data_IF_224317637402
#
_entry.id   IF_224317637402
#
_cell.length_a   1.000
_cell.length_b   1.000
_cell.length_c   1.000
_cell.angle_alpha   90.00
_cell.angle_beta   90.00
_cell.angle_gamma   90.00
#
_symmetry.space_group_name_H-M   'P 1'
#
loop_
_entity.id
_entity.type
_entity.pdbx_description
1 polymer ?
#
# COMPACT_ATOMS: atom_id res chain seq x y z
N UNK A 1 -24.81 45.74 5.14
CA UNK A 1 -24.46 44.91 3.97
C UNK A 1 -23.34 46.01 3.10
N UNK A 2 -22.28 45.72 3.49
CA UNK A 2 -20.62 46.10 2.95
C UNK A 2 -20.04 44.62 2.60
N UNK A 3 -19.77 44.29 1.59
CA UNK A 3 -18.12 43.76 0.77
C UNK A 3 -18.06 42.79 1.53
N UNK A 4 -18.91 41.56 1.34
CA UNK A 4 -18.14 40.15 1.42
C UNK A 4 -17.30 40.12 -0.04
N UNK A 5 -16.00 40.59 -0.32
CA UNK A 5 -15.08 40.13 -1.50
C UNK A 5 -13.55 39.90 -0.64
N UNK A 6 -13.57 38.69 -0.24
CA UNK A 6 -12.20 38.56 0.04
C UNK A 6 -12.28 37.07 0.42
N UNK A 7 -13.17 35.91 -0.32
CA UNK A 7 -12.86 34.27 -0.12
C UNK A 7 -12.81 34.15 -1.41
N UNK A 8 -12.17 34.61 -2.45
CA UNK A 8 -11.68 34.02 -3.80
C UNK A 8 -10.78 34.04 -4.55
N UNK A 9 -9.51 34.07 -4.19
CA UNK A 9 -8.44 33.87 -4.17
C UNK A 9 -7.05 32.57 -3.68
N UNK A 10 -7.77 31.81 -3.63
CA UNK A 10 -6.36 30.93 -3.37
C UNK A 10 -6.85 29.70 -4.58
N UNK A 11 -6.78 30.03 -5.73
CA UNK A 11 -6.63 28.71 -6.53
C UNK A 11 -5.06 29.12 -6.84
N UNK A 12 -4.13 28.96 -6.18
CA UNK A 12 -2.75 28.41 -6.56
C UNK A 12 -2.87 26.82 -6.67
N UNK A 13 -2.06 26.94 -7.94
CA UNK A 13 -2.49 25.59 -9.01
C UNK A 13 -1.28 24.79 -7.84
N UNK A 14 -1.95 23.48 -8.00
CA UNK A 14 -1.52 22.35 -7.31
C UNK A 14 -0.86 21.80 -7.94
N UNK A 15 0.49 21.18 -7.15
CA UNK A 15 1.40 20.80 -8.20
C UNK A 15 1.04 19.29 -7.77
N UNK A 16 0.97 18.42 -8.77
CA UNK A 16 0.91 17.22 -8.54
C UNK A 16 2.10 16.35 -7.62
N UNK A 17 1.52 16.12 -6.36
CA UNK A 17 2.51 15.66 -5.26
C UNK A 17 2.47 14.09 -5.45
N UNK A 18 3.98 13.43 -5.70
CA UNK A 18 4.40 12.45 -5.81
C UNK A 18 3.48 11.44 -4.56
N UNK A 19 3.08 10.01 -5.42
CA UNK A 19 2.36 9.67 -4.21
C UNK A 19 2.92 7.57 -4.80
N UNK A 20 3.43 7.57 -2.85
CA UNK A 20 3.77 5.97 -3.02
C UNK A 20 3.02 5.15 -4.19
N UNK A 21 3.42 3.89 -4.53
CA UNK A 21 3.26 2.68 -4.64
C UNK A 21 1.25 2.28 -4.01
N UNK A 22 0.68 2.23 -5.04
CA UNK A 22 -0.93 1.96 -5.12
C UNK A 22 -1.48 0.66 -5.09
N UNK A 23 -1.80 -0.03 -3.78
CA UNK A 23 -2.57 -1.23 -3.92
C UNK A 23 -4.01 -1.46 -4.15
N UNK A 24 -4.55 -2.01 -5.26
CA UNK A 24 -6.03 -2.53 -5.07
C UNK A 24 -6.12 -2.86 -4.06
N UNK A 25 -5.58 -4.09 -3.87
CA UNK A 25 -5.86 -5.33 -2.84
C UNK A 25 -5.00 -4.96 -1.29
N UNK A 26 -4.59 -4.25 -1.48
CA UNK A 26 -4.09 -3.39 -0.08
C UNK A 26 -4.81 -4.16 1.34
N UNK A 27 -5.75 -4.98 1.43
CA UNK A 27 -5.68 -5.58 2.68
C UNK A 27 -5.48 -6.96 2.63
N UNK A 28 -4.73 -7.46 2.11
CA UNK A 28 -3.78 -8.89 1.40
C UNK A 28 -2.32 -8.06 1.49
N UNK A 29 -1.85 -7.53 1.56
CA UNK A 29 -0.63 -7.00 1.85
C UNK A 29 -0.18 -5.81 2.72
N UNK A 30 -0.62 -5.53 4.07
CA UNK A 30 -1.16 -4.25 5.10
C UNK A 30 0.37 -4.62 5.72
N UNK A 31 1.23 -5.28 5.84
CA UNK A 31 3.18 -4.74 6.01
C UNK A 31 3.31 -3.53 5.50
N UNK A 32 3.48 -3.55 3.89
CA UNK A 32 3.71 -2.33 3.41
C UNK A 32 2.65 -1.19 4.20
N UNK A 33 1.97 -0.71 4.40
CA UNK A 33 0.93 0.46 4.73
C UNK A 33 1.37 0.62 6.68
N UNK A 34 1.38 -0.86 7.01
CA UNK A 34 1.43 -0.87 8.90
C UNK A 34 2.49 -2.00 8.79
N UNK A 35 2.79 -1.41 10.05
CA UNK A 35 4.56 -2.32 10.49
C UNK A 35 3.68 -2.77 11.70
N UNK A 36 2.99 -2.65 12.34
CA UNK A 36 2.33 -2.88 13.55
C UNK A 36 1.63 -4.61 12.80
N UNK A 37 1.44 -4.81 11.50
CA UNK A 37 0.81 -6.19 11.15
C UNK A 37 1.65 -6.86 10.99
N UNK A 38 3.49 -7.13 11.41
CA UNK A 38 4.04 -8.25 11.29
C UNK A 38 3.45 -9.28 12.18
N UNK A 39 3.34 -10.61 12.05
CA UNK A 39 3.12 -11.80 12.55
C UNK A 39 1.71 -11.34 13.25
N UNK A 40 1.06 -10.69 12.85
CA UNK A 40 -0.42 -10.73 13.29
C UNK A 40 -1.06 -11.76 12.37
N UNK A 41 -0.71 -12.57 11.28
CA UNK A 41 -1.43 -13.92 10.91
C UNK A 41 -1.06 -14.78 12.02
N UNK A 42 -0.10 -15.29 12.78
CA UNK A 42 0.23 -16.57 13.62
C UNK A 42 0.98 -17.01 12.95
N UNK A 43 1.29 -17.17 11.83
CA UNK A 43 1.97 -17.99 10.49
C UNK A 43 3.17 -17.14 9.79
N UNK A 44 3.88 -17.83 9.49
CA UNK A 44 5.33 -17.44 8.56
C UNK A 44 4.27 -17.14 7.15
N UNK A 45 3.91 -15.53 6.59
CA UNK A 45 3.51 -15.50 5.38
C UNK A 45 4.47 -14.90 4.53
N UNK A 46 4.58 -15.17 3.41
CA UNK A 46 5.17 -15.04 1.84
C UNK A 46 3.92 -14.17 1.07
N UNK A 47 4.39 -12.95 0.41
CA UNK A 47 3.54 -12.06 -0.88
C UNK A 47 4.45 -11.78 -1.71
N UNK A 48 3.87 -12.49 -2.77
CA UNK A 48 4.29 -11.97 -4.22
C UNK A 48 3.29 -10.62 -4.64
N UNK A 49 3.32 -9.52 -5.58
CA UNK A 49 2.39 -9.11 -5.83
C UNK A 49 3.05 -7.87 -7.51
N UNK A 50 2.45 -8.04 -8.17
CA UNK A 50 2.47 -7.15 -9.29
C UNK A 50 1.75 -6.51 -10.22
N UNK A 51 1.64 -5.29 -10.21
CA UNK A 51 0.77 -4.54 -10.95
C UNK A 51 1.30 -3.60 -11.80
N UNK A 52 0.88 -3.60 -12.71
CA UNK A 52 0.71 -2.77 -14.26
C UNK A 52 -0.29 -1.91 -13.98
N UNK A 53 -0.05 -0.29 -13.90
CA UNK A 53 -1.17 0.82 -13.76
C UNK A 53 -1.23 1.43 -15.17
N UNK A 54 -2.90 1.81 -15.49
CA UNK A 54 -2.90 2.69 -16.66
C UNK A 54 -2.69 2.21 -17.92
N UNK A 55 -2.78 0.78 -18.04
CA UNK A 55 -2.06 -0.05 -19.44
C UNK A 55 -2.49 0.65 -20.80
N UNK A 56 -1.58 0.97 -21.69
CA UNK A 56 -1.62 1.45 -22.95
C UNK A 56 -0.94 2.92 -22.59
N UNK A 57 -0.68 3.52 -21.46
CA UNK A 57 0.46 4.69 -21.63
C UNK A 57 1.61 4.26 -21.83
N UNK A 58 2.40 4.94 -22.00
CA UNK A 58 3.55 4.35 -22.19
C UNK A 58 4.40 5.76 -20.94
N UNK A 59 5.58 4.35 -19.91
CA UNK A 59 6.20 5.38 -18.92
C UNK A 59 4.87 5.15 -18.02
N UNK A 60 3.95 4.20 -18.18
CA UNK A 60 3.14 4.08 -17.15
C UNK A 60 3.75 3.24 -15.98
N UNK A 61 2.97 3.21 -14.16
CA UNK A 61 3.73 2.50 -13.30
C UNK A 61 3.70 0.80 -13.14
N UNK A 62 4.83 0.51 -13.50
CA UNK A 62 4.68 -0.76 -12.89
C UNK A 62 5.70 -1.34 -11.29
N UNK A 63 4.79 -1.85 -10.69
CA UNK A 63 5.34 -1.88 -8.97
C UNK A 63 4.99 -3.98 -8.99
N UNK A 64 5.90 -4.00 -8.78
CA UNK A 64 6.63 -5.13 -7.93
C UNK A 64 6.80 -5.51 -6.58
N UNK A 65 5.91 -6.57 -5.74
CA UNK A 65 5.73 -6.63 -4.38
C UNK A 65 6.53 -7.51 -4.06
N UNK A 66 7.70 -7.97 -3.13
CA UNK A 66 7.53 -9.19 -2.06
C UNK A 66 7.44 -8.58 -0.66
N UNK A 67 6.85 -9.44 -0.01
CA UNK A 67 6.89 -9.52 1.40
C UNK A 67 6.96 -10.68 2.28
N UNK A 68 7.85 -10.48 3.34
CA UNK A 68 7.26 -11.81 4.43
C UNK A 68 7.17 -11.52 5.66
N UNK A 69 6.55 -12.16 6.33
CA UNK A 69 6.15 -12.03 7.87
C UNK A 69 6.12 -12.86 8.43
N UNK A 70 6.65 -12.86 9.95
CA UNK A 70 6.58 -14.21 10.24
C UNK A 70 6.46 -13.70 12.40
N UNK A 71 5.34 -14.31 12.73
CA UNK A 71 5.63 -14.42 14.93
C UNK A 71 6.60 -14.86 14.95
N UNK A 72 7.17 -14.43 16.03
CA UNK A 72 8.48 -14.60 16.95
C UNK A 72 7.88 -16.08 17.63
N UNK A 73 7.95 -17.54 17.94
CA UNK A 73 7.76 -18.48 18.60
C UNK A 73 8.27 -17.73 20.14
N UNK A 74 7.42 -17.96 20.98
CA UNK A 74 6.97 -18.09 22.71
C UNK A 74 7.33 -16.61 22.97
N UNK A 75 6.99 -15.68 22.17
CA UNK A 75 6.91 -13.32 22.29
C UNK A 75 5.84 -13.48 21.77
N UNK A 76 5.63 -11.65 21.95
CA UNK A 76 4.41 -11.43 21.37
C UNK A 76 5.03 -10.44 20.53
N UNK A 77 6.57 -10.85 19.74
CA UNK A 77 7.13 -9.69 18.80
C UNK A 77 6.31 -10.49 17.32
N UNK A 78 6.38 -9.75 16.34
CA UNK A 78 6.43 -10.16 15.19
C UNK A 78 7.45 -9.75 14.19
N UNK A 79 7.83 -10.41 13.12
CA UNK A 79 9.01 -9.55 12.25
C UNK A 79 8.44 -9.37 10.76
N UNK A 80 9.23 -8.68 10.04
CA UNK A 80 8.96 -8.54 8.76
C UNK A 80 9.98 -8.20 7.75
N UNK A 81 9.87 -8.67 6.72
CA UNK A 81 10.73 -7.78 5.64
C UNK A 81 10.05 -7.67 3.80
N UNK A 82 10.08 -6.51 3.42
CA UNK A 82 9.51 -5.76 2.06
C UNK A 82 10.54 -5.57 1.20
N UNK A 83 10.54 -6.13 0.01
CA UNK A 83 11.01 -5.32 -1.03
C UNK A 83 10.04 -4.64 -1.88
N UNK A 84 10.12 -3.31 -2.23
CA UNK A 84 8.86 -2.82 -3.65
C UNK A 84 10.08 -2.40 -4.42
N UNK A 85 9.86 -2.85 -5.73
CA UNK A 85 10.04 -2.19 -6.81
C UNK A 85 8.81 -1.65 -7.95
N UNK A 86 9.32 0.03 -8.26
CA UNK A 86 8.41 0.73 -8.60
C UNK A 86 9.23 1.66 -9.37
N UNK A 87 8.27 1.73 -10.62
CA UNK A 87 9.14 1.89 -11.91
C UNK A 87 7.83 2.83 -12.20
N UNK A 88 8.10 3.84 -12.60
CA UNK A 88 7.28 5.07 -13.46
C UNK A 88 8.12 6.15 -14.13
N UNK A 89 7.29 5.66 -15.62
CA UNK A 89 8.49 6.10 -16.45
C UNK A 89 10.11 6.41 -16.51
N UNK A 90 10.66 7.52 -16.33
CA UNK A 90 12.35 7.85 -16.29
C UNK A 90 12.80 7.04 -14.74
N UNK A 91 11.68 6.93 -13.63
CA UNK A 91 12.50 6.55 -12.59
C UNK A 91 12.13 5.24 -12.67
N UNK A 92 12.91 4.49 -11.21
CA UNK A 92 12.92 3.61 -10.24
C UNK A 92 13.26 3.28 -9.10
N UNK A 93 12.64 3.13 -8.35
CA UNK A 93 12.94 3.18 -6.84
C UNK A 93 12.53 1.49 -6.42
N UNK A 94 14.35 1.33 -5.92
CA UNK A 94 13.40 0.37 -4.97
C UNK A 94 13.63 0.08 -3.05
N UNK A 95 12.34 0.35 -2.90
CA UNK A 95 12.82 -0.06 -1.32
C UNK A 95 12.38 -0.92 -0.74
N UNK A 96 13.64 -1.37 0.08
CA UNK A 96 13.67 -2.78 1.18
C UNK A 96 13.51 -2.18 2.78
N UNK A 97 12.92 -2.82 3.38
CA UNK A 97 11.89 -2.48 4.95
C UNK A 97 12.69 -3.37 5.43
N UNK A 98 12.18 -3.06 6.72
CA UNK A 98 12.22 -4.43 7.90
C UNK A 98 11.05 -3.81 8.85
N UNK A 99 10.42 -4.50 9.26
CA UNK A 99 9.32 -4.48 10.38
C UNK A 99 9.45 -5.32 11.66
N UNK A 100 9.54 -4.31 12.48
CA UNK A 100 9.21 -5.11 13.82
C UNK A 100 7.74 -4.44 15.04
N UNK A 101 7.47 -5.43 15.37
CA UNK A 101 6.25 -5.23 15.91
C UNK A 101 6.07 -5.86 16.91
N UNK A 102 5.33 -5.63 18.18
CA UNK A 102 5.25 -6.02 19.66
C UNK A 102 3.30 -5.85 19.40
N UNK A 103 3.30 -7.02 20.44
CA UNK A 103 1.61 -7.23 20.52
C UNK A 103 0.76 -7.46 21.71
N UNK A 104 0.63 -6.25 22.73
CA UNK A 104 -0.21 -6.35 23.84
C UNK A 104 -1.94 -7.32 23.79
N UNK A 105 -2.30 -8.43 24.32
CA UNK A 105 -3.97 -9.02 24.29
C UNK A 105 -4.19 -7.34 25.01
N UNK A 106 -5.55 -7.18 24.61
CA UNK A 106 -6.25 -6.12 25.20
C UNK A 106 -7.52 -6.92 25.65
N UNK A 107 -7.62 -8.34 25.39
CA UNK A 107 -8.93 -8.95 26.22
C UNK A 107 -8.18 -10.25 25.60
N UNK A 108 -9.96 -11.50 25.86
CA UNK A 108 -9.19 -12.69 25.18
C UNK A 108 -9.01 -12.78 23.63
N UNK A 109 -10.06 -11.78 23.27
CA UNK A 109 -10.25 -11.51 21.09
C UNK A 109 -9.03 -10.57 20.51
N UNK A 110 -9.02 -9.32 21.45
CA UNK A 110 -8.60 -8.49 20.84
C UNK A 110 -6.75 -8.59 20.98
N UNK A 111 -6.21 -7.62 20.16
CA UNK A 111 -4.51 -7.69 20.42
C UNK A 111 -4.29 -6.13 20.12
N UNK A 112 -3.66 -5.41 20.67
CA UNK A 112 -3.09 -4.24 20.56
C UNK A 112 -1.48 -4.21 20.02
N UNK A 113 -1.46 -4.37 18.91
CA UNK A 113 -0.04 -4.43 18.06
C UNK A 113 0.94 -3.28 17.49
N UNK A 114 1.97 -2.55 18.61
CA UNK A 114 2.77 -1.71 17.77
C UNK A 114 4.02 -1.75 16.68
N UNK A 115 4.28 -1.38 16.26
CA UNK A 115 5.21 -1.71 15.01
C UNK A 115 5.92 -0.29 14.40
N UNK A 116 7.08 -0.75 14.62
CA UNK A 116 8.44 0.39 13.75
C UNK A 116 8.55 0.12 12.48
N UNK A 117 9.45 0.42 11.56
CA UNK A 117 9.45 0.57 10.15
C UNK A 117 10.66 0.72 9.77
N UNK A 118 12.23 0.56 9.87
CA UNK A 118 13.24 1.01 8.65
C UNK A 118 13.03 0.54 7.28
N UNK A 119 12.97 2.07 6.50
CA UNK A 119 13.69 1.52 4.94
C UNK A 119 14.77 1.84 4.85
N UNK A 120 15.49 1.37 3.75
CA UNK A 120 16.25 1.81 2.66
C UNK A 120 15.81 1.83 1.46
N UNK A 121 15.72 3.02 0.87
CA UNK A 121 14.97 3.27 -0.56
C UNK A 121 16.61 3.81 -1.09
N UNK A 122 16.32 2.88 -2.59
CA UNK A 122 17.41 2.99 -3.11
C UNK A 122 16.74 3.79 -4.99
N UNK A 123 16.93 5.44 -5.25
CA UNK A 123 16.37 5.70 -6.22
C UNK A 123 17.11 5.77 -7.64
N UNK A 124 16.43 5.54 -8.30
CA UNK A 124 17.59 5.96 -10.00
C UNK A 124 16.28 6.78 -10.92
N UNK A 125 17.26 7.72 -11.65
CA UNK A 125 16.43 8.77 -12.58
C UNK A 125 17.29 8.41 -13.98
N UNK A 126 16.59 8.20 -14.76
CA UNK A 126 17.40 7.37 -16.27
C UNK A 126 16.92 8.93 -17.00
N UNK A 127 17.96 9.88 -17.40
CA UNK A 127 17.09 11.09 -17.87
C UNK A 127 17.53 10.89 -19.29
N UNK A 128 18.07 10.17 -20.28
CA UNK A 128 18.67 9.58 -21.22
C UNK A 128 16.63 9.18 -21.92
N UNK A 129 16.18 9.17 -21.01
CA UNK A 129 14.62 8.71 -21.47
C UNK A 129 13.83 10.05 -21.32
N UNK A 130 14.24 10.72 -20.71
CA UNK A 130 13.62 12.16 -21.32
C UNK A 130 13.89 12.69 -22.21
N UNK A 131 12.87 13.68 -22.76
CA UNK A 131 13.35 14.55 -23.77
C UNK A 131 13.27 15.92 -23.21
N UNK A 132 14.51 16.68 -22.18
CA UNK A 132 14.28 18.00 -22.32
C UNK A 132 14.69 18.55 -23.67
N UNK A 133 13.98 20.19 -23.31
CA UNK A 133 13.63 21.18 -24.00
C UNK A 133 15.13 21.60 -24.16
N UNK A 134 15.91 21.66 -22.94
CA UNK A 134 17.72 21.69 -23.13
C UNK A 134 18.45 20.42 -22.97
N UNK A 135 18.81 19.78 -23.66
CA UNK A 135 19.58 18.80 -23.76
C UNK A 135 21.19 19.08 -22.73
N UNK A 136 21.69 20.18 -22.87
CA UNK A 136 22.52 20.92 -21.82
C UNK A 136 22.26 21.40 -20.17
N UNK A 137 20.90 21.14 -20.22
CA UNK A 137 20.57 21.47 -18.66
C UNK A 137 21.07 20.81 -17.71
N UNK A 138 22.34 21.60 -16.47
CA UNK A 138 23.28 20.87 -15.71
C UNK A 138 22.07 20.22 -14.66
N UNK A 139 20.73 20.25 -14.90
CA UNK A 139 19.64 20.23 -13.84
C UNK A 139 18.97 18.41 -14.16
N UNK A 140 19.36 18.66 -15.00
CA UNK A 140 19.09 16.94 -15.81
C UNK A 140 20.20 16.20 -15.72
N UNK A 141 20.11 15.35 -14.53
CA UNK A 141 21.52 14.33 -14.78
C UNK A 141 21.11 12.79 -13.86
N UNK A 142 21.56 11.96 -14.95
CA UNK A 142 21.25 10.92 -14.45
C UNK A 142 21.52 10.58 -13.09
N UNK A 143 20.67 10.37 -11.99
CA UNK A 143 20.88 9.77 -10.73
C UNK A 143 20.83 8.12 -10.41
N UNK A 144 21.84 7.57 -9.71
CA UNK A 144 21.72 6.46 -9.94
C UNK A 144 22.83 5.83 -8.43
N UNK A 145 21.52 5.21 -8.17
CA UNK A 145 21.89 4.45 -6.36
C UNK A 145 21.22 5.79 -5.19
N UNK A 146 20.73 6.84 -5.56
CA UNK A 146 20.41 7.66 -4.78
C UNK A 146 19.99 7.30 -3.62
N UNK A 147 20.67 6.74 -2.28
CA UNK A 147 20.35 5.88 -1.09
C UNK A 147 19.68 7.45 -0.26
N UNK A 148 18.72 7.10 0.13
CA UNK A 148 17.92 7.37 0.92
C UNK A 148 17.50 6.94 2.42
N UNK A 149 17.49 6.91 3.76
CA UNK A 149 17.08 5.91 4.93
C UNK A 149 16.05 6.50 5.23
N UNK A 150 14.17 5.97 5.87
CA UNK A 150 13.28 6.10 6.53
C UNK A 150 13.21 5.29 7.59
N UNK A 151 12.32 6.01 8.43
CA UNK A 151 11.89 4.81 9.69
C UNK A 151 10.09 5.20 9.73
N UNK A 152 9.32 4.39 10.27
CA UNK A 152 8.38 4.38 10.19
C UNK A 152 7.89 3.90 11.85
N UNK A 153 6.14 3.79 12.05
CA UNK A 153 5.46 3.40 12.80
C UNK A 153 3.96 2.90 12.90
N UNK A 154 3.57 2.18 13.49
CA UNK A 154 2.30 2.20 13.16
C UNK A 154 1.35 1.46 14.54
N UNK A 155 0.41 1.44 14.52
CA UNK A 155 -0.66 1.15 15.55
C UNK A 155 -1.11 -0.19 14.73
N UNK A 156 -1.76 -1.38 15.76
CA UNK A 156 -2.70 -2.26 14.87
C UNK A 156 -3.38 -2.81 15.87
N UNK A 157 -4.54 -2.68 15.78
CA UNK A 157 -5.68 -3.29 17.14
C UNK A 157 -7.25 -4.38 16.40
N UNK A 158 -6.25 -5.43 16.51
CA UNK A 158 -7.22 -6.17 15.46
C UNK A 158 -7.29 -7.71 16.44
N UNK A 159 -8.93 -8.41 15.90
CA UNK A 159 -9.24 -9.50 16.10
C UNK A 159 -9.19 -10.62 15.19
N UNK A 160 -9.92 -11.51 15.31
CA UNK A 160 -10.08 -12.52 14.44
C UNK A 160 -11.24 -11.97 13.12
N UNK A 161 -11.87 -10.87 13.64
CA UNK A 161 -13.08 -10.79 12.75
C UNK A 161 -12.93 -8.80 12.54
N UNK A 162 -12.07 -8.43 12.68
CA UNK A 162 -12.22 -6.54 13.11
C UNK A 162 -10.88 -6.57 13.41
N UNK A 163 -10.11 -5.16 12.53
CA UNK A 163 -8.81 -4.51 12.51
C UNK A 163 -9.55 -2.94 12.37
N UNK A 164 -8.45 -2.28 13.05
CA UNK A 164 -8.25 -1.10 12.93
C UNK A 164 -6.57 -0.69 12.79
N UNK A 165 -6.05 0.47 11.99
CA UNK A 165 -4.78 0.02 12.01
C UNK A 165 -4.53 1.79 11.66
N UNK A 166 -3.83 2.53 12.42
CA UNK A 166 -3.50 3.83 11.85
C UNK A 166 -1.79 3.62 11.97
N UNK A 167 -0.99 4.27 11.25
CA UNK A 167 0.76 4.14 10.75
C UNK A 167 1.08 5.61 9.61
N UNK A 168 2.69 5.99 9.90
CA UNK A 168 3.05 6.16 9.08
C UNK A 168 4.38 5.91 8.43
N UNK A 169 4.21 4.96 7.43
CA UNK A 169 5.41 3.78 7.12
C UNK A 169 6.98 5.06 6.72
N UNK A 170 7.11 6.09 6.92
CA UNK A 170 7.81 6.81 6.38
C UNK A 170 8.17 8.32 7.04
N UNK A 171 8.51 8.67 8.01
CA UNK A 171 8.61 10.01 8.88
C UNK A 171 9.62 10.62 8.38
N UNK A 172 10.60 10.43 7.37
CA UNK A 172 11.73 11.45 7.29
C UNK A 172 11.09 12.21 5.36
N UNK A 173 10.95 13.26 5.50
CA UNK A 173 11.13 14.24 4.09
C UNK A 173 12.38 13.86 3.33
N UNK A 174 12.52 13.17 2.16
CA UNK A 174 13.47 13.42 1.65
C UNK A 174 13.26 14.55 0.11
N UNK A 175 14.14 15.79 -0.11
CA UNK A 175 14.62 16.41 -1.19
C UNK A 175 15.82 15.53 -1.95
N UNK A 176 15.17 15.16 -3.25
CA UNK A 176 16.30 14.69 -3.94
C UNK A 176 17.14 15.66 -5.15
N UNK A 177 17.45 16.85 -4.49
CA UNK A 177 18.90 17.49 -4.88
C UNK A 177 19.51 19.23 -4.06
N UNK A 178 20.30 19.01 -4.27
CA UNK A 178 21.22 20.24 -3.41
C UNK A 178 21.60 20.87 -4.56
N UNK A 179 22.07 22.57 -4.31
CA UNK A 179 22.14 23.72 -4.89
C UNK A 179 21.26 24.65 -6.02
N UNK A 180 20.57 25.29 -4.98
CA UNK A 180 19.39 26.23 -5.74
C UNK A 180 18.23 26.07 -6.12
N UNK A 181 17.73 25.85 -4.83
CA UNK A 181 16.35 26.41 -4.86
C UNK A 181 14.91 25.67 -5.29
N UNK A 182 15.51 24.80 -6.49
CA UNK A 182 14.09 23.81 -7.12
C UNK A 182 14.46 22.03 -6.89
N UNK A 183 13.63 21.37 -5.83
CA UNK A 183 13.54 20.00 -5.44
C UNK A 183 12.66 19.60 -6.46
N UNK A 184 13.28 18.83 -7.36
CA UNK A 184 13.02 17.58 -8.40
C UNK A 184 12.03 16.77 -8.08
N UNK A 185 12.31 15.85 -6.63
CA UNK A 185 11.66 14.78 -5.86
C UNK A 185 11.29 15.25 -4.86
N UNK A 186 10.66 15.09 -4.31
CA UNK A 186 9.95 15.30 -2.59
C UNK A 186 8.85 14.06 -1.74
N UNK A 187 10.00 13.34 -1.41
CA UNK A 187 8.98 12.51 -0.27
C UNK A 187 8.20 13.02 0.44
N UNK A 188 7.03 12.97 0.48
CA UNK A 188 6.36 13.81 1.84
C UNK A 188 6.02 12.59 2.97
N UNK A 189 5.46 12.73 3.77
CA UNK A 189 4.77 12.04 5.04
C UNK A 189 3.47 11.61 4.55
N UNK A 190 3.54 10.45 4.33
CA UNK A 190 2.36 9.71 4.58
C UNK A 190 1.15 9.28 5.69
N UNK A 191 0.39 9.69 6.21
CA UNK A 191 -0.56 9.31 6.94
C UNK A 191 -1.92 8.38 6.59
N UNK A 192 -1.79 6.86 6.95
CA UNK A 192 -3.00 5.85 6.58
C UNK A 192 -3.49 5.62 7.90
N UNK A 193 -4.69 5.31 7.70
CA UNK A 193 -5.64 4.72 8.70
C UNK A 193 -6.24 3.98 7.67
N UNK A 194 -6.65 2.57 8.69
CA UNK A 194 -7.58 1.73 7.93
C UNK A 194 -8.67 0.84 9.04
N UNK A 195 -9.34 0.07 8.44
CA UNK A 195 -9.94 -0.23 9.03
C UNK A 195 -11.45 -1.38 8.48
N UNK A 196 -11.07 -2.51 9.00
CA UNK A 196 -12.50 -3.41 8.28
C UNK A 196 -13.20 -4.54 9.64
N UNK A 197 -13.81 -5.11 8.84
CA UNK A 197 -14.74 -6.32 9.98
C UNK A 197 -15.37 -7.28 8.68
N UNK A 198 -15.11 -8.43 9.45
CA UNK A 198 -15.47 -9.80 8.92
C UNK A 198 -17.07 -10.06 9.53
N UNK A 199 -18.06 -10.11 8.77
CA UNK A 199 -19.20 -10.77 8.82
C UNK A 199 -19.83 -11.69 8.57
N UNK A 200 -19.84 -13.06 9.52
CA UNK A 200 -20.48 -14.39 8.94
C UNK A 200 -21.69 -14.16 8.62
N UNK A 201 -22.34 -13.95 7.47
CA UNK A 201 -23.61 -13.82 6.67
C UNK A 201 -24.49 -15.11 6.85
N UNK A 202 -23.44 -16.04 6.31
CA UNK A 202 -24.14 -17.70 6.57
C UNK A 202 -22.95 -18.38 6.82
N UNK A 203 -22.79 -19.88 7.10
CA UNK A 203 -22.16 -20.79 7.63
C UNK A 203 -21.15 -20.69 6.14
N UNK A 204 -21.46 -20.11 5.27
CA UNK A 204 -20.78 -20.12 4.12
C UNK A 204 -20.18 -19.10 3.25
N UNK A 205 -21.00 -18.06 3.44
CA UNK A 205 -20.74 -16.45 3.07
C UNK A 205 -20.23 -15.79 4.29
N UNK A 206 -19.08 -15.06 4.13
CA UNK A 206 -18.75 -14.25 5.07
C UNK A 206 -18.67 -12.85 4.23
N UNK A 207 -18.33 -11.69 4.33
CA UNK A 207 -18.82 -10.30 3.88
C UNK A 207 -17.77 -9.40 4.55
N UNK A 208 -16.96 -8.90 4.11
CA UNK A 208 -15.80 -7.74 4.47
C UNK A 208 -15.54 -6.56 4.12
N UNK A 209 -16.20 -5.34 4.63
CA UNK A 209 -16.35 -4.09 4.27
C UNK A 209 -14.82 -3.92 4.40
N UNK A 210 -14.16 -2.59 4.12
CA UNK A 210 -12.73 -2.73 4.50
C UNK A 210 -12.74 -0.90 4.15
N UNK A 211 -11.53 -0.18 4.69
CA UNK A 211 -11.70 1.23 4.20
C UNK A 211 -10.32 1.82 4.53
N UNK A 212 -9.81 2.32 3.67
CA UNK A 212 -8.60 2.44 3.99
C UNK A 212 -8.24 4.51 3.25
N UNK A 213 -8.01 4.97 4.34
CA UNK A 213 -7.55 6.80 3.97
C UNK A 213 -5.91 7.04 4.15
N UNK A 214 -5.63 7.54 2.93
CA UNK A 214 -4.02 8.06 2.71
C UNK A 214 -4.56 9.81 2.77
N UNK A 215 -3.74 10.21 4.07
CA UNK A 215 -3.24 11.33 3.89
C UNK A 215 -1.94 12.28 3.42
N UNK A 216 -1.82 12.97 2.90
CA UNK A 216 -0.43 13.66 2.22
C UNK A 216 -0.53 15.07 2.44
N UNK A 217 0.11 16.05 3.25
CA UNK A 217 -0.09 17.17 3.22
C UNK A 217 0.46 18.06 1.62
N UNK A 218 -0.91 18.51 1.38
CA UNK A 218 -1.02 19.33 -0.17
C UNK A 218 -1.02 18.40 -1.02
N UNK A 219 -1.90 16.86 -0.91
CA UNK A 219 -2.64 16.60 -1.81
C UNK A 219 -4.08 16.51 -1.48
N UNK A 220 -4.95 15.94 -2.71
CA UNK A 220 -6.38 15.42 -1.94
C UNK A 220 -6.10 14.27 -1.12
N UNK A 221 -7.65 14.23 -0.10
CA UNK A 221 -7.60 13.32 0.32
C UNK A 221 -7.99 11.78 -0.52
N UNK A 222 -7.18 10.84 -0.37
CA UNK A 222 -7.16 9.49 -0.64
C UNK A 222 -8.33 8.99 0.03
N UNK A 223 -9.40 7.92 -0.02
CA UNK A 223 -10.23 7.25 0.50
C UNK A 223 -10.51 6.10 -0.29
N UNK A 224 -9.85 4.72 -0.03
CA UNK A 224 -10.46 3.64 -0.75
C UNK A 224 -11.36 3.13 0.44
N UNK A 225 -12.87 2.83 -0.15
CA UNK A 225 -13.60 1.89 0.27
C UNK A 225 -13.63 0.63 -0.37
N UNK A 226 -14.06 -0.88 0.30
CA UNK A 226 -13.92 -1.84 0.22
C UNK A 226 -14.96 -2.88 0.55
N UNK A 227 -15.43 -3.83 -0.29
CA UNK A 227 -16.42 -4.76 -0.09
C UNK A 227 -16.42 -6.17 -0.54
N UNK A 228 -15.98 -7.01 0.23
CA UNK A 228 -15.53 -8.45 -0.03
C UNK A 228 -16.31 -9.74 0.00
N UNK A 229 -17.06 -10.52 -0.53
CA UNK A 229 -17.81 -11.60 -0.26
C UNK A 229 -16.68 -12.71 -0.27
N UNK A 230 -16.86 -13.84 0.61
CA UNK A 230 -15.97 -15.17 0.62
C UNK A 230 -17.16 -16.16 0.44
N UNK A 231 -17.17 -16.94 -0.44
CA UNK A 231 -17.74 -17.98 -0.31
C UNK A 231 -17.25 -19.91 -0.11
N UNK A 232 -17.75 -20.23 0.69
CA UNK A 232 -17.05 -21.62 1.10
C UNK A 232 -15.52 -21.31 1.64
N UNK A 233 -14.85 -20.25 2.21
CA UNK A 233 -13.79 -20.14 2.68
C UNK A 233 -13.08 -20.31 1.47
N UNK A 234 -12.95 -20.16 0.01
CA UNK A 234 -12.68 -20.89 -0.74
C UNK A 234 -12.11 -19.63 -1.78
N UNK A 235 -13.97 -18.77 -2.22
CA UNK A 235 -13.39 -18.09 -3.53
C UNK A 235 -13.87 -16.58 -2.91
N UNK A 236 -13.68 -15.77 -3.36
CA UNK A 236 -13.63 -14.21 -3.17
C UNK A 236 -13.94 -13.51 -3.91
N UNK A 237 -14.91 -12.67 -4.31
CA UNK A 237 -15.65 -11.50 -5.23
C UNK A 237 -15.71 -10.38 -4.24
N UNK A 238 -15.25 -9.20 -5.17
CA UNK A 238 -14.92 -8.12 -4.51
C UNK A 238 -14.89 -6.85 -4.97
N UNK A 239 -15.49 -6.29 -4.98
CA UNK A 239 -15.51 -4.05 -5.58
C UNK A 239 -15.00 -3.48 -4.54
N UNK A 240 -14.61 -2.42 -5.09
CA UNK A 240 -13.72 -1.25 -4.33
C UNK A 240 -14.04 0.01 -5.26
N UNK A 241 -14.20 1.22 -4.25
CA UNK A 241 -14.20 2.55 -5.06
C UNK A 241 -13.45 3.08 -4.11
N UNK A 242 -12.45 3.90 -5.66
CA UNK A 242 -11.68 4.53 -4.72
C UNK A 242 -11.91 6.07 -4.75
N UNK A 243 -11.92 7.08 -4.44
CA UNK A 243 -12.75 8.31 -4.63
C UNK A 243 -11.41 9.29 -5.28
N UNK A 244 -12.07 9.66 -6.78
CA UNK A 244 -11.98 10.82 -7.06
C UNK A 244 -10.64 9.79 -8.19
N UNK A 245 -11.02 8.74 -8.03
CA UNK A 245 -9.14 7.91 -9.00
C UNK A 245 -9.99 6.78 -9.56
N UNK A 246 -10.23 5.53 -9.07
CA UNK A 246 -11.04 4.45 -9.70
C UNK A 246 -12.17 3.41 -9.30
N UNK A 247 -12.85 2.70 -9.94
CA UNK A 247 -13.75 1.59 -9.48
C UNK A 247 -12.87 0.38 -9.74
N UNK A 248 -12.90 -0.66 -8.85
CA UNK A 248 -12.17 -2.19 -8.85
C UNK A 248 -13.43 -3.05 -9.04
N UNK A 249 -12.67 -4.16 -9.42
CA UNK A 249 -13.36 -5.92 -9.48
C UNK A 249 -12.34 -6.45 -9.34
N UNK A 250 -12.26 -7.18 -8.10
CA UNK A 250 -11.49 -8.08 -7.65
C UNK A 250 -11.95 -9.51 -6.96
N UNK A 251 -11.08 -11.09 -7.65
CA UNK A 251 -11.17 -12.01 -7.68
C UNK A 251 -10.12 -12.85 -7.08
N UNK A 252 -10.46 -13.81 -6.04
CA UNK A 252 -9.65 -14.23 -5.75
C UNK A 252 -9.94 -15.54 -5.06
N UNK A 253 -8.96 -16.75 -5.03
CA UNK A 253 -8.97 -18.30 -4.52
C UNK A 253 -7.88 -18.68 -3.63
N UNK A 254 -8.45 -19.12 -2.54
CA UNK A 254 -7.73 -20.18 -1.93
C UNK A 254 -7.58 -22.14 -2.77
N UNK A 255 -6.13 -21.99 -3.52
CA UNK A 255 -6.06 -22.74 -3.64
C UNK A 255 -5.95 -24.09 -3.25
N UNK A 256 -5.29 -23.92 -1.76
CA UNK A 256 -5.12 -24.85 -0.56
C UNK A 256 -5.06 -24.05 0.57
N UNK A 257 -4.47 -24.43 1.89
CA UNK A 257 -5.40 -24.01 2.78
C UNK A 257 -3.67 -22.76 3.25
N UNK A 258 -2.75 -23.40 2.70
CA UNK A 258 -1.75 -21.88 2.38
C UNK A 258 -1.36 -21.68 1.33
N UNK A 259 -2.03 -21.64 0.53
CA UNK A 259 -1.70 -21.24 -0.97
C UNK A 259 -2.89 -20.05 -1.25
N UNK A 260 -3.20 -18.64 -1.37
CA UNK A 260 -4.53 -17.80 -2.13
C UNK A 260 -3.67 -16.98 -3.22
N UNK A 261 -4.36 -16.74 -4.35
CA UNK A 261 -3.97 -15.84 -5.78
C UNK A 261 -5.26 -15.28 -5.69
N UNK A 262 -5.22 -14.26 -5.81
CA UNK A 262 -5.49 -12.56 -6.22
C UNK A 262 -5.70 -12.07 -7.57
N UNK A 263 -6.62 -11.72 -8.05
CA UNK A 263 -6.60 -10.95 -9.15
C UNK A 263 -7.47 -9.63 -8.89
N UNK A 264 -6.85 -8.28 -9.20
CA UNK A 264 -7.70 -6.80 -8.73
C UNK A 264 -7.75 -6.33 -10.49
N UNK A 265 -8.65 -5.64 -11.09
CA UNK A 265 -8.94 -4.82 -12.31
C UNK A 265 -9.55 -3.61 -12.12
N UNK A 266 -8.82 -2.25 -12.32
CA UNK A 266 -8.83 -0.93 -11.76
C UNK A 266 -9.37 -0.39 -13.01
N UNK A 267 -10.74 -0.10 -13.51
CA UNK A 267 -10.88 1.41 -13.97
C UNK A 267 -11.25 2.88 -13.59
N UNK A 268 -10.11 3.74 -14.36
CA UNK A 268 -10.12 4.73 -13.60
C UNK A 268 -11.45 5.49 -14.14
N UNK A 269 -11.69 6.38 -12.99
CA UNK A 269 -13.32 7.44 -13.40
C UNK A 269 -12.97 8.57 -13.18
N UNK A 270 -11.56 9.02 -13.46
CA UNK A 270 -11.36 10.27 -14.14
C UNK A 270 -11.36 10.47 -15.60
N UNK A 271 -11.03 11.25 -16.02
CA UNK A 271 -10.44 11.86 -17.56
C UNK A 271 -9.44 10.75 -18.18
N UNK A 272 -8.11 10.24 -17.16
CA UNK A 272 -7.61 9.74 -17.84
C UNK A 272 -8.07 8.17 -18.27
N UNK A 273 -9.41 7.63 -17.77
CA UNK A 273 -9.89 6.52 -18.49
C UNK A 273 -10.21 6.53 -19.81
N UNK A 274 -10.14 7.86 -20.69
CA UNK A 274 -10.09 7.82 -22.52
C UNK A 274 -8.56 7.30 -22.77
N UNK A 275 -7.83 7.35 -22.09
CA UNK A 275 -6.44 7.35 -22.21
C UNK A 275 -5.75 5.84 -21.78
N UNK A 276 -6.44 4.97 -21.35
CA UNK A 276 -5.81 3.86 -20.90
C UNK A 276 -6.89 2.79 -20.75
N UNK A 277 -6.67 1.25 -20.70
CA UNK A 277 -7.41 0.30 -20.60
C UNK A 277 -7.64 0.00 -19.00
N UNK A 278 -7.23 0.87 -18.38
CA UNK A 278 -7.14 0.10 -16.69
C UNK A 278 -6.10 -0.32 -16.16
N UNK A 279 -5.81 -1.12 -15.05
CA UNK A 279 -4.74 -1.19 -14.71
C UNK A 279 -5.32 -2.79 -13.46
N UNK A 280 -4.08 -3.42 -13.74
CA UNK A 280 -4.27 -4.90 -13.63
C UNK A 280 -3.06 -5.19 -12.51
N UNK A 281 -3.44 -6.13 -11.69
CA UNK A 281 -3.05 -6.97 -10.78
C UNK A 281 -3.07 -7.99 -9.90
N UNK A 282 -2.17 -8.48 -9.87
CA UNK A 282 -2.13 -10.27 -9.88
C UNK A 282 -1.34 -9.90 -8.55
N UNK A 283 -1.59 -11.43 -6.93
CA UNK A 283 -0.72 -11.65 -6.51
C UNK A 283 -0.97 -12.93 -5.95
N UNK A 284 0.11 -13.41 -5.33
CA UNK A 284 0.04 -14.76 -4.53
C UNK A 284 0.75 -14.72 -3.06
N UNK A 285 0.02 -15.08 -2.46
CA UNK A 285 0.10 -15.46 -0.74
C UNK A 285 0.40 -16.84 -0.68
N UNK A 286 1.56 -17.22 0.42
CA UNK A 286 1.65 -18.84 0.13
C UNK A 286 2.19 -18.31 2.14
N UNK A 287 1.44 -19.48 2.16
CA UNK A 287 1.97 -19.69 4.22
C UNK A 287 2.43 -20.99 4.38
N UNK A 288 3.71 -20.99 5.77
CA UNK A 288 4.38 -22.16 5.91
C UNK A 288 3.99 -22.77 7.07
N UNK A 289 4.38 -23.98 7.38
CA UNK A 289 3.82 -24.48 8.22
C UNK A 289 3.06 -24.32 9.35
N UNK A 290 1.86 -25.21 9.68
CA UNK A 290 0.99 -25.42 10.96
C UNK A 290 1.33 -26.18 12.14
N UNK A 291 2.42 -25.74 12.79
CA UNK A 291 3.28 -26.21 13.66
C UNK A 291 2.38 -25.59 15.07
N UNK A 292 1.85 -24.52 14.64
CA UNK A 292 0.88 -23.68 15.87
C UNK A 292 -0.60 -24.77 16.42
N UNK A 293 -0.95 -25.40 17.38
CA UNK A 293 -1.63 -26.24 17.63
C UNK A 293 -3.23 -25.86 17.44
N UNK A 294 -3.44 -24.54 17.21
CA UNK A 294 -4.76 -24.12 16.44
C UNK A 294 -5.20 -24.10 14.90
N UNK A 295 -5.24 -25.02 14.26
CA UNK A 295 -6.09 -25.31 13.21
C UNK A 295 -6.56 -23.62 12.82
N UNK A 296 -5.89 -22.54 12.78
CA UNK A 296 -6.55 -21.07 12.42
C UNK A 296 -6.74 -21.23 11.29
N UNK A 297 -8.91 -21.51 11.28
CA UNK A 297 -9.51 -21.00 9.59
C UNK A 297 -8.58 -20.01 8.97
N UNK A 298 -8.15 -19.99 7.77
CA UNK A 298 -8.28 -18.98 6.79
C UNK A 298 -8.58 -17.27 6.96
N UNK A 299 -7.61 -16.64 7.67
CA UNK A 299 -8.30 -15.16 7.68
C UNK A 299 -8.14 -14.32 6.83
N UNK A 300 -9.72 -13.53 6.77
CA UNK A 300 -10.33 -12.90 5.62
C UNK A 300 -9.27 -11.59 5.31
N UNK A 301 -7.96 -11.21 6.31
CA UNK A 301 -7.51 -10.00 6.67
C UNK A 301 -6.13 -11.19 7.01
#
# INVERSE_FOLDING_TARGET
>A
MRKLVLVFMFFSVVGFAQQDAQFTQYMYNTININPAYAGSRGVVSVFGLYRTQWVGLDGAPETSTFSLNTPLNNSNLGLGVSLVNDKIGPTNENTLSADLSYSVPTSEAFKLSFGIKATANLFNLDVNKLHPEDQDDPQFQNLNGVFSPNIGAGVYWHSDKAYIGLSVPNFIETNRYDNNEVAIFKDKINYYLMAGYVFDLDPNIKFKPAILTKMVQGSPLQVDVSANFMFNNKFVVGVAYRWSAALSAMVGFQITDGLYVGYGYDRETTNLSNYNSGSHEIFLRFELFNNYSRITSPRFF
#
